data_IF_812260674601
#
_entry.id   IF_812260674601
#
_cell.length_a   1.000
_cell.length_b   1.000
_cell.length_c   1.000
_cell.angle_alpha   90.00
_cell.angle_beta   90.00
_cell.angle_gamma   90.00
#
_symmetry.space_group_name_H-M   'P 1'
#
loop_
_entity.id
_entity.type
_entity.pdbx_description
1 polymer ?
#
# COMPACT_ATOMS: atom_id res chain seq x y z
N UNK A 1 6.96 43.81 -21.48
CA UNK A 1 7.60 42.72 -22.40
C UNK A 1 7.59 41.08 -22.00
N UNK A 2 7.08 40.49 -21.34
CA UNK A 2 6.96 39.47 -20.36
C UNK A 2 6.70 38.13 -21.25
N UNK A 3 7.83 37.25 -22.21
CA UNK A 3 7.27 36.28 -22.85
C UNK A 3 7.00 35.24 -22.48
N UNK A 4 6.21 34.51 -22.34
CA UNK A 4 6.05 33.26 -21.74
C UNK A 4 5.71 32.09 -22.85
N UNK A 5 6.55 31.40 -21.95
CA UNK A 5 7.18 29.95 -22.76
C UNK A 5 6.32 28.77 -22.19
N UNK A 6 5.78 28.24 -23.08
CA UNK A 6 4.74 27.13 -23.37
C UNK A 6 5.44 25.72 -23.46
N UNK A 7 5.84 24.99 -22.44
CA UNK A 7 6.24 23.73 -22.73
C UNK A 7 5.34 22.89 -23.41
N UNK A 8 5.50 22.38 -24.26
CA UNK A 8 5.05 21.28 -24.74
C UNK A 8 5.60 19.95 -24.52
N UNK A 9 5.43 18.87 -23.66
CA UNK A 9 5.12 17.57 -23.02
C UNK A 9 4.44 16.99 -24.46
N UNK A 10 5.58 15.87 -25.34
CA UNK A 10 4.92 15.19 -25.96
C UNK A 10 5.64 13.53 -25.38
N UNK A 11 4.06 13.09 -24.82
CA UNK A 11 4.58 11.58 -24.58
C UNK A 11 4.50 10.27 -25.85
N UNK A 12 6.16 9.94 -25.98
CA UNK A 12 5.65 8.91 -26.36
C UNK A 12 5.81 7.60 -25.93
N UNK A 13 4.84 7.12 -26.52
CA UNK A 13 4.50 5.46 -25.91
C UNK A 13 5.36 4.64 -26.65
N UNK A 14 5.94 3.95 -25.98
CA UNK A 14 6.94 2.78 -26.49
C UNK A 14 6.29 1.88 -26.00
N UNK A 15 5.63 0.83 -26.86
CA UNK A 15 5.12 -0.30 -26.32
C UNK A 15 6.19 -1.31 -26.74
N UNK A 16 6.59 -1.91 -25.96
CA UNK A 16 7.60 -3.35 -26.07
C UNK A 16 6.80 -4.51 -25.69
N UNK A 17 6.93 -5.01 -26.93
CA UNK A 17 6.43 -6.32 -27.28
C UNK A 17 7.26 -7.43 -26.58
N UNK A 18 7.29 -8.19 -25.20
CA UNK A 18 8.00 -9.24 -24.74
C UNK A 18 7.24 -10.23 -25.35
N UNK A 19 7.82 -11.40 -26.19
CA UNK A 19 7.38 -12.16 -27.54
C UNK A 19 8.01 -13.76 -25.79
N UNK A 20 7.48 -14.20 -25.26
CA UNK A 20 7.68 -15.64 -24.57
C UNK A 20 7.56 -16.74 -25.33
N UNK A 21 8.85 -16.90 -25.77
CA UNK A 21 8.91 -18.43 -26.45
C UNK A 21 8.33 -19.68 -25.70
N UNK A 22 7.73 -20.67 -25.81
CA UNK A 22 7.00 -22.14 -25.31
C UNK A 22 8.20 -22.96 -25.77
N UNK A 23 9.08 -23.76 -24.93
CA UNK A 23 9.94 -24.68 -25.26
C UNK A 23 8.97 -25.99 -24.45
N UNK A 24 8.02 -26.89 -26.01
CA UNK A 24 7.88 -27.91 -25.57
C UNK A 24 9.09 -28.84 -25.45
N UNK A 25 9.13 -30.07 -24.40
CA UNK A 25 9.77 -31.15 -24.26
C UNK A 25 9.05 -32.04 -23.88
N UNK A 26 8.85 -32.97 -25.07
CA UNK A 26 8.25 -34.29 -25.38
C UNK A 26 9.44 -35.15 -24.87
N UNK A 27 8.81 -36.20 -24.25
CA UNK A 27 9.61 -37.70 -23.74
C UNK A 27 9.07 -37.93 -22.38
N UNK A 28 8.27 -38.71 -22.26
CA UNK A 28 7.86 -40.68 -22.38
C UNK A 28 7.94 -41.49 -21.53
N UNK A 29 7.20 -42.32 -21.25
CA UNK A 29 7.26 -43.52 -20.13
C UNK A 29 8.13 -43.36 -18.87
N UNK A 30 7.54 -44.37 -17.92
CA UNK A 30 6.65 -45.38 -17.22
C UNK A 30 6.60 -46.02 -16.22
N UNK A 31 5.58 -46.42 -15.13
CA UNK A 31 5.63 -47.27 -14.53
C UNK A 31 6.45 -47.46 -12.78
N UNK A 32 5.52 -47.96 -12.24
CA UNK A 32 4.65 -48.21 -11.47
C UNK A 32 4.22 -49.00 -9.34
N UNK A 33 3.55 -48.54 -9.50
CA UNK A 33 3.27 -49.23 -8.26
C UNK A 33 3.95 -48.74 -6.56
N UNK A 34 3.45 -49.09 -5.70
CA UNK A 34 2.52 -49.49 -4.80
C UNK A 34 2.43 -48.86 -3.40
N UNK A 35 1.35 -48.32 -3.06
CA UNK A 35 0.74 -48.83 -1.28
C UNK A 35 2.07 -48.60 0.01
N UNK A 36 1.11 -47.84 0.80
CA UNK A 36 0.62 -48.00 1.82
C UNK A 36 1.12 -46.79 2.94
N UNK A 37 -0.31 -46.22 2.73
CA UNK A 37 -0.82 -46.73 4.29
C UNK A 37 -0.63 -45.62 5.73
N UNK A 38 -1.26 -44.52 5.83
CA UNK A 38 -1.42 -44.34 7.32
C UNK A 38 -2.02 -43.27 7.50
N UNK A 39 -2.69 -42.46 8.09
CA UNK A 39 -3.94 -41.46 8.29
C UNK A 39 -3.59 -40.72 9.92
N UNK A 40 -3.51 -39.52 9.31
CA UNK A 40 -3.99 -38.47 10.43
C UNK A 40 -4.33 -37.51 10.63
N UNK A 41 -5.60 -37.04 10.56
CA UNK A 41 -6.60 -36.18 10.36
C UNK A 41 -5.89 -34.56 11.30
N UNK A 42 -5.78 -34.12 10.90
CA UNK A 42 -6.23 -32.23 11.17
C UNK A 42 -6.28 -31.45 10.43
N UNK A 43 -7.79 -31.49 9.63
CA UNK A 43 -7.80 -30.59 8.51
C UNK A 43 -8.42 -28.62 9.14
N UNK A 44 -6.90 -27.89 9.01
CA UNK A 44 -7.36 -26.78 9.06
C UNK A 44 -7.48 -26.42 7.36
N UNK A 45 -8.94 -26.33 7.09
CA UNK A 45 -9.90 -25.95 5.66
C UNK A 45 -9.24 -24.34 5.54
N UNK A 46 -8.45 -24.09 5.22
CA UNK A 46 -7.59 -22.81 4.25
C UNK A 46 -8.22 -22.28 3.48
N UNK A 47 -9.74 -21.33 3.85
CA UNK A 47 -10.68 -21.01 2.83
C UNK A 47 -9.52 -20.42 1.90
N UNK A 48 -9.24 -19.96 0.86
CA UNK A 48 -8.60 -19.62 -0.47
C UNK A 48 -10.12 -18.85 -1.08
N UNK A 49 -9.98 -17.51 -0.25
CA UNK A 49 -10.50 -16.30 -0.41
C UNK A 49 -10.39 -16.57 -1.94
N UNK A 50 -11.63 -16.85 -3.02
CA UNK A 50 -11.64 -16.67 -4.59
C UNK A 50 -11.66 -14.90 -4.32
N UNK A 51 -10.29 -14.53 -5.23
CA UNK A 51 -10.95 -12.95 -5.30
C UNK A 51 -11.73 -13.05 -7.21
N UNK A 52 -12.80 -13.67 -7.00
CA UNK A 52 -13.79 -13.50 -8.38
C UNK A 52 -13.27 -12.11 -8.87
N UNK A 53 -12.94 -12.20 -9.95
CA UNK A 53 -12.55 -11.39 -11.01
C UNK A 53 -13.60 -10.34 -11.25
N UNK A 54 -14.07 -9.07 -10.94
CA UNK A 54 -15.35 -8.13 -10.80
C UNK A 54 -15.58 -8.29 -12.20
N UNK A 55 -16.85 -9.36 -12.26
CA UNK A 55 -17.90 -9.48 -13.41
C UNK A 55 -18.04 -8.10 -13.98
N UNK A 56 -18.04 -7.81 -15.36
CA UNK A 56 -18.39 -6.49 -15.68
C UNK A 56 -20.12 -6.31 -15.38
N UNK A 57 -21.17 -5.46 -14.87
CA UNK A 57 -22.50 -5.73 -14.32
C UNK A 57 -23.33 -5.72 -15.84
N UNK A 58 -22.72 -5.06 -17.11
CA UNK A 58 -23.16 -5.34 -17.97
C UNK A 58 -23.55 -6.44 -19.02
N UNK A 59 -22.05 -7.63 -18.55
CA UNK A 59 -22.39 -8.87 -19.32
C UNK A 59 -22.45 -10.05 -18.34
N UNK A 60 -23.06 -9.26 -17.27
CA UNK A 60 -23.76 -9.99 -16.20
C UNK A 60 -25.31 -9.90 -16.36
N UNK A 61 -25.64 -9.21 -16.81
CA UNK A 61 -27.18 -8.86 -17.11
C UNK A 61 -27.21 -9.12 -18.51
N UNK A 62 -26.66 -9.02 -19.29
CA UNK A 62 -26.79 -9.67 -20.98
C UNK A 62 -26.57 -11.44 -20.53
N UNK A 63 -26.45 -11.77 -19.89
CA UNK A 63 -25.90 -13.18 -19.15
C UNK A 63 -27.22 -13.17 -18.34
N UNK A 64 -28.21 -12.56 -17.69
CA UNK A 64 -28.94 -12.96 -16.77
C UNK A 64 -30.50 -12.67 -17.91
N UNK A 65 -30.20 -11.61 -18.99
CA UNK A 65 -31.39 -11.51 -20.16
C UNK A 65 -31.54 -13.10 -20.70
N UNK A 66 -30.19 -13.63 -21.27
CA UNK A 66 -30.26 -14.61 -22.16
C UNK A 66 -31.20 -15.63 -21.71
N UNK A 67 -30.82 -15.43 -20.24
CA UNK A 67 -31.50 -16.66 -19.61
C UNK A 67 -33.51 -16.76 -19.04
N UNK A 68 -33.60 -15.46 -19.60
CA UNK A 68 -34.73 -14.94 -19.37
C UNK A 68 -35.93 -15.16 -20.58
N UNK A 69 -37.24 -15.65 -20.10
CA UNK A 69 -37.82 -15.45 -21.27
C UNK A 69 -38.30 -13.64 -21.49
N UNK A 70 -38.11 -12.78 -20.98
CA UNK A 70 -38.13 -11.25 -21.52
C UNK A 70 -37.08 -11.31 -22.32
N UNK A 71 -37.28 -10.03 -23.44
CA UNK A 71 -36.18 -9.46 -24.45
C UNK A 71 -35.67 -7.90 -23.62
N UNK A 72 -34.70 -7.98 -24.42
CA UNK A 72 -33.87 -6.20 -24.02
C UNK A 72 -35.18 -5.42 -24.13
N UNK A 73 -35.96 -5.25 -24.99
CA UNK A 73 -37.13 -4.57 -25.20
C UNK A 73 -38.22 -4.31 -23.79
N UNK A 74 -38.22 -5.03 -22.75
CA UNK A 74 -39.45 -5.24 -22.03
C UNK A 74 -38.42 -4.38 -20.85
N UNK A 75 -39.73 -3.62 -20.67
CA UNK A 75 -39.21 -2.27 -19.59
C UNK A 75 -39.88 -2.63 -18.19
N UNK A 76 -39.35 -2.04 -17.37
CA UNK A 76 -40.19 -1.72 -16.09
C UNK A 76 -41.69 -1.00 -15.72
N UNK A 77 -42.25 -1.80 -15.12
CA UNK A 77 -43.36 -1.19 -14.95
C UNK A 77 -43.25 -0.21 -14.23
N UNK A 78 -44.51 0.88 -14.00
CA UNK A 78 -44.58 2.16 -13.57
C UNK A 78 -44.76 1.98 -12.03
N UNK A 79 -44.14 2.73 -11.31
CA UNK A 79 -43.97 2.84 -9.86
C UNK A 79 -42.87 2.02 -9.28
N UNK A 80 -42.04 1.94 -10.17
CA UNK A 80 -41.41 0.85 -9.12
C UNK A 80 -39.12 1.58 -9.52
N UNK A 81 -38.82 1.52 -8.23
CA UNK A 81 -37.55 2.15 -7.92
C UNK A 81 -36.78 1.46 -7.58
N UNK A 82 -35.07 1.23 -7.48
CA UNK A 82 -34.18 1.07 -7.32
C UNK A 82 -33.40 1.85 -6.21
N UNK A 83 -33.21 1.54 -5.14
CA UNK A 83 -32.80 2.67 -3.89
C UNK A 83 -33.78 3.68 -4.09
N UNK A 84 -33.46 5.10 -4.59
CA UNK A 84 -33.72 6.18 -5.30
C UNK A 84 -34.06 6.46 -6.44
N UNK A 85 -33.61 5.83 -7.30
CA UNK A 85 -33.82 5.94 -8.64
C UNK A 85 -35.11 5.39 -9.36
N UNK A 86 -35.76 6.35 -9.77
CA UNK A 86 -36.70 6.17 -10.48
C UNK A 86 -36.64 5.21 -11.76
N UNK A 87 -36.94 3.81 -11.77
CA UNK A 87 -36.61 2.97 -13.24
C UNK A 87 -37.90 2.69 -14.09
N UNK A 88 -39.17 3.64 -13.30
CA UNK A 88 -40.40 3.06 -14.06
C UNK A 88 -40.62 3.49 -16.19
N UNK A 89 -40.91 2.80 -16.75
CA UNK A 89 -40.99 2.13 -18.17
C UNK A 89 -39.69 2.03 -19.04
N UNK A 90 -37.91 2.05 -18.07
CA UNK A 90 -36.75 1.98 -18.41
C UNK A 90 -36.43 0.77 -19.13
N UNK A 91 -35.82 0.11 -20.02
CA UNK A 91 -35.55 -0.97 -20.55
C UNK A 91 -34.24 -1.93 -19.31
N UNK A 92 -33.91 -2.84 -19.23
CA UNK A 92 -33.32 -3.38 -18.24
C UNK A 92 -31.78 -2.47 -18.32
N UNK A 93 -31.40 -2.46 -19.42
CA UNK A 93 -29.72 -1.72 -20.01
C UNK A 93 -29.95 0.03 -18.91
N UNK A 94 -31.42 0.30 -19.80
CA UNK A 94 -31.36 1.82 -18.93
C UNK A 94 -31.36 2.17 -17.69
N UNK A 95 -32.26 0.81 -16.75
CA UNK A 95 -32.16 1.39 -15.44
C UNK A 95 -31.07 0.72 -15.09
N UNK A 96 -30.38 -0.18 -15.72
CA UNK A 96 -28.60 -0.54 -15.37
C UNK A 96 -27.89 1.04 -14.93
N UNK A 97 -27.87 1.95 -16.11
CA UNK A 97 -26.95 2.91 -16.46
C UNK A 97 -27.73 4.01 -15.33
N UNK A 98 -28.90 4.20 -15.18
CA UNK A 98 -29.75 5.15 -14.31
C UNK A 98 -29.07 4.85 -12.94
N UNK A 99 -29.19 3.64 -12.61
CA UNK A 99 -28.65 3.34 -11.04
C UNK A 99 -27.15 3.36 -10.86
N UNK A 100 -26.17 2.79 -12.00
CA UNK A 100 -24.64 3.28 -12.08
C UNK A 100 -24.59 5.00 -11.65
N UNK A 101 -25.17 5.41 -12.60
CA UNK A 101 -25.29 7.27 -12.61
C UNK A 101 -25.38 7.65 -11.23
N UNK A 102 -26.32 7.18 -10.54
CA UNK A 102 -26.41 7.34 -9.12
C UNK A 102 -25.80 6.95 -7.89
N UNK A 103 -24.76 5.80 -8.33
CA UNK A 103 -23.67 5.69 -7.51
C UNK A 103 -22.62 6.05 -7.86
N UNK A 104 -22.28 6.27 -8.83
CA UNK A 104 -21.15 7.32 -9.39
C UNK A 104 -21.59 8.60 -8.85
N UNK A 105 -22.65 9.30 -8.73
CA UNK A 105 -22.80 10.51 -7.68
C UNK A 105 -22.64 10.52 -6.53
N UNK A 106 -23.01 9.08 -5.52
CA UNK A 106 -22.57 8.65 -4.28
C UNK A 106 -20.79 8.58 -4.22
N UNK A 107 -20.56 8.45 -5.19
CA UNK A 107 -19.42 8.55 -4.99
C UNK A 107 -18.08 9.28 -4.94
N UNK A 108 -18.52 10.89 -5.67
CA UNK A 108 -18.35 12.07 -5.34
C UNK A 108 -18.41 12.80 -3.54
N UNK A 109 -19.03 11.85 -2.80
CA UNK A 109 -18.94 12.18 -1.41
C UNK A 109 -17.49 12.54 -0.73
N UNK A 110 -17.73 12.88 0.16
CA UNK A 110 -15.98 13.08 0.82
C UNK A 110 -16.34 12.15 1.68
N UNK A 111 -14.57 11.30 1.76
CA UNK A 111 -14.19 10.58 2.66
C UNK A 111 -13.08 11.41 3.42
N UNK A 112 -12.99 11.04 4.61
CA UNK A 112 -12.14 12.12 5.23
C UNK A 112 -11.75 11.15 6.59
N UNK A 113 -10.03 11.24 6.02
CA UNK A 113 -9.28 10.28 6.79
C UNK A 113 -8.78 10.92 8.05
N UNK A 114 -9.03 11.02 9.18
CA UNK A 114 -8.98 11.50 10.47
C UNK A 114 -6.94 10.87 11.50
N UNK A 115 -6.81 11.61 11.96
CA UNK A 115 -5.51 10.83 13.07
C UNK A 115 -5.91 11.16 14.26
N UNK A 116 -6.18 10.53 15.11
CA UNK A 116 -6.22 10.25 16.62
C UNK A 116 -5.04 10.78 17.00
N UNK A 117 -5.07 11.71 18.08
CA UNK A 117 -4.01 11.63 18.84
C UNK A 117 -2.28 12.65 18.16
N UNK A 118 -2.74 13.10 17.05
CA UNK A 118 -1.96 13.50 16.14
C UNK A 118 -2.02 15.26 16.31
N UNK A 119 -1.71 16.17 17.08
CA UNK A 119 -1.96 16.96 17.14
C UNK A 119 -1.37 18.29 15.94
N UNK A 120 -1.66 18.67 14.55
CA UNK A 120 -1.00 19.17 13.89
C UNK A 120 -1.18 18.49 12.66
N UNK A 121 -1.55 16.99 12.33
CA UNK A 121 -1.64 16.50 11.20
C UNK A 121 -3.25 17.09 10.37
N UNK A 122 -2.87 17.37 9.32
CA UNK A 122 -4.17 18.20 8.41
C UNK A 122 -5.00 16.04 7.85
N UNK A 123 -6.19 17.01 8.04
CA UNK A 123 -7.21 15.18 7.55
C UNK A 123 -6.25 15.05 6.49
N UNK A 124 -6.65 13.64 5.63
CA UNK A 124 -6.69 13.31 4.21
C UNK A 124 -7.93 13.12 3.73
N UNK A 125 -8.53 14.28 2.69
CA UNK A 125 -9.99 14.05 2.17
C UNK A 125 -9.62 13.37 0.51
N UNK A 126 -10.81 12.95 0.39
CA UNK A 126 -10.64 11.93 -0.89
C UNK A 126 -11.93 11.58 -1.52
N UNK A 127 -12.17 11.90 -2.32
CA UNK A 127 -13.80 10.91 -2.60
C UNK A 127 -14.36 9.43 -2.70
N UNK A 128 -15.14 9.40 -2.34
CA UNK A 128 -15.77 7.48 -1.86
C UNK A 128 -15.89 6.86 -3.11
N UNK A 129 -15.92 7.45 -4.61
CA UNK A 129 -15.07 6.58 -5.51
C UNK A 129 -13.59 5.48 -5.63
N UNK A 130 -13.04 6.64 -4.33
CA UNK A 130 -11.44 6.30 -4.90
C UNK A 130 -11.58 4.87 -3.85
N UNK A 131 -12.56 4.49 -3.27
CA UNK A 131 -12.77 3.28 -3.14
C UNK A 131 -13.15 2.17 -3.45
N UNK A 132 -13.43 2.32 -4.97
CA UNK A 132 -14.05 1.14 -5.60
C UNK A 132 -15.38 0.82 -5.27
N UNK A 133 -16.11 1.88 -5.33
CA UNK A 133 -17.89 1.96 -4.80
C UNK A 133 -18.51 1.33 -6.02
N UNK A 134 -19.02 0.23 -5.82
CA UNK A 134 -20.33 -0.51 -6.51
C UNK A 134 -21.67 -0.72 -6.00
N UNK A 135 -22.51 -1.13 -6.44
CA UNK A 135 -23.79 -1.61 -5.88
C UNK A 135 -23.57 -3.19 -6.53
N UNK A 136 -24.14 -3.44 -5.01
CA UNK A 136 -23.90 -5.15 -5.39
C UNK A 136 -25.07 -6.06 -6.38
N UNK A 137 -25.18 -7.07 -6.84
CA UNK A 137 -25.91 -8.07 -7.45
C UNK A 137 -26.79 -6.80 -8.33
N UNK A 138 -26.51 -5.82 -8.81
CA UNK A 138 -26.91 -4.92 -9.60
C UNK A 138 -28.00 -5.61 -10.59
N UNK A 139 -27.20 -6.66 -11.42
CA UNK A 139 -27.78 -6.95 -12.59
C UNK A 139 -29.22 -8.13 -11.98
N UNK A 140 -28.85 -8.42 -10.82
CA UNK A 140 -30.15 -9.36 -10.61
C UNK A 140 -31.45 -8.20 -9.75
N UNK A 141 -30.91 -7.39 -9.30
CA UNK A 141 -32.40 -6.24 -8.90
C UNK A 141 -32.80 -5.51 -10.07
N UNK A 142 -32.01 -5.28 -11.23
CA UNK A 142 -32.23 -4.67 -12.67
C UNK A 142 -33.38 -6.16 -12.94
N UNK A 143 -33.26 -7.11 -13.00
CA UNK A 143 -33.82 -8.53 -13.54
C UNK A 143 -35.24 -8.44 -12.80
N UNK A 144 -34.75 -8.29 -11.76
CA UNK A 144 -35.95 -8.68 -11.00
C UNK A 144 -37.16 -7.29 -11.03
N UNK A 145 -36.85 -5.63 -11.19
CA UNK A 145 -37.76 -4.90 -11.20
C UNK A 145 -38.15 -4.73 -12.89
N UNK A 146 -37.36 -5.31 -13.99
CA UNK A 146 -37.73 -6.04 -15.07
C UNK A 146 -39.35 -6.70 -15.20
N UNK A 147 -39.00 -8.27 -14.30
CA UNK A 147 -39.94 -8.77 -14.15
C UNK A 147 -41.45 -8.51 -13.37
N UNK A 148 -41.06 -7.61 -12.34
CA UNK A 148 -42.09 -7.32 -11.22
C UNK A 148 -43.51 -7.07 -12.47
N UNK A 149 -44.75 -7.87 -11.66
CA UNK A 149 -45.68 -7.60 -12.56
C UNK A 149 -45.83 -8.29 -14.28
N UNK A 150 -44.90 -9.25 -14.69
CA UNK A 150 -45.23 -9.56 -15.94
C UNK A 150 -44.78 -11.13 -15.63
N UNK A 151 -44.54 -11.76 -14.58
CA UNK A 151 -44.61 -13.34 -14.37
C UNK A 151 -45.80 -13.78 -12.91
N UNK A 152 -45.81 -14.65 -13.26
CA UNK A 152 -47.01 -15.78 -12.79
C UNK A 152 -48.44 -15.77 -14.01
N UNK A 153 -49.63 -16.16 -13.36
CA UNK A 153 -50.77 -15.98 -13.88
C UNK A 153 -51.63 -14.83 -14.16
N UNK A 154 -52.74 -14.64 -15.00
CA UNK A 154 -53.19 -13.17 -14.91
C UNK A 154 -53.95 -12.47 -14.21
N UNK A 155 -53.99 -13.05 -13.00
CA UNK A 155 -54.53 -12.45 -11.98
C UNK A 155 -53.23 -11.88 -10.84
N UNK A 156 -52.21 -12.73 -10.66
CA UNK A 156 -51.43 -12.05 -10.12
C UNK A 156 -50.65 -10.78 -10.98
N UNK A 157 -50.90 -10.77 -12.27
CA UNK A 157 -50.15 -9.77 -13.17
C UNK A 157 -50.82 -8.59 -12.97
N UNK A 158 -52.05 -9.09 -12.88
CA UNK A 158 -52.94 -7.85 -12.65
C UNK A 158 -53.65 -6.83 -11.18
N UNK A 159 -53.13 -7.88 -9.96
CA UNK A 159 -52.80 -7.35 -8.92
C UNK A 159 -51.62 -6.69 -8.41
N UNK A 160 -50.50 -7.19 -9.55
CA UNK A 160 -49.22 -6.23 -9.03
C UNK A 160 -49.28 -5.16 -9.83
N UNK A 161 -50.02 -4.97 -11.24
CA UNK A 161 -50.27 -3.83 -11.40
C UNK A 161 -50.94 -2.33 -10.85
N UNK A 162 -51.66 -3.22 -10.29
CA UNK A 162 -52.80 -2.45 -9.49
C UNK A 162 -52.14 -2.29 -8.09
N UNK A 163 -51.80 -2.63 -7.24
CA UNK A 163 -50.94 -2.24 -6.32
C UNK A 163 -50.07 -1.43 -6.33
N UNK A 164 -49.16 -1.54 -7.72
CA UNK A 164 -48.05 -0.42 -8.52
C UNK A 164 -48.54 0.76 -8.86
N UNK A 165 -50.08 1.03 -9.08
CA UNK A 165 -50.54 2.32 -9.26
C UNK A 165 -51.04 3.14 -8.20
N UNK A 166 -50.48 2.31 -6.60
CA UNK A 166 -51.55 3.24 -5.43
C UNK A 166 -50.01 3.17 -4.83
N UNK A 167 -49.09 2.51 -4.63
CA UNK A 167 -48.11 2.26 -3.95
C UNK A 167 -46.86 2.04 -5.05
N UNK A 168 -45.77 2.84 -5.10
CA UNK A 168 -44.58 2.33 -5.51
C UNK A 168 -43.74 1.15 -4.75
N UNK A 169 -43.37 0.38 -5.91
CA UNK A 169 -42.27 -0.82 -5.13
C UNK A 169 -40.70 0.21 -5.49
N UNK A 170 -39.74 -0.67 -4.20
CA UNK A 170 -38.59 0.01 -3.95
C UNK A 170 -37.95 -1.05 -4.16
N UNK A 171 -36.79 -1.56 -4.37
CA UNK A 171 -35.82 -2.22 -4.58
C UNK A 171 -34.72 -1.87 -3.86
N UNK A 172 -34.09 -2.47 -2.93
CA UNK A 172 -32.92 -2.50 -1.65
C UNK A 172 -31.55 -2.30 -2.52
N UNK A 173 -31.18 -1.27 -2.82
CA UNK A 173 -29.61 -0.78 -3.77
C UNK A 173 -28.68 -0.90 -2.22
N UNK A 174 -27.93 -2.74 -2.06
CA UNK A 174 -26.76 -2.51 -1.38
C UNK A 174 -25.52 -2.23 -2.14
N UNK A 175 -25.00 -1.38 -1.56
CA UNK A 175 -24.02 -0.04 -1.87
C UNK A 175 -22.28 -1.31 -1.69
N UNK A 176 -21.41 -1.62 -2.19
CA UNK A 176 -19.93 -2.30 -1.05
C UNK A 176 -18.56 -1.39 -1.79
N UNK A 177 -17.87 -1.10 -1.26
CA UNK A 177 -16.42 -1.24 -1.88
C UNK A 177 -15.61 -2.03 -2.03
N UNK A 178 -14.38 -2.03 -2.91
CA UNK A 178 -13.72 -3.39 -3.07
C UNK A 178 -12.56 -3.26 -2.60
N UNK A 179 -12.64 -4.55 -1.57
CA UNK A 179 -11.52 -4.50 -0.29
C UNK A 179 -9.95 -4.22 -0.82
N UNK A 180 -9.64 -4.58 -2.07
CA UNK A 180 -8.36 -4.57 -2.84
C UNK A 180 -8.05 -3.35 -3.10
N UNK A 181 -8.82 -2.20 -3.76
CA UNK A 181 -9.01 -0.79 -4.18
C UNK A 181 -9.05 -0.24 -2.86
N UNK A 182 -10.18 -0.57 -1.51
CA UNK A 182 -9.33 -0.02 -0.52
C UNK A 182 -8.42 0.01 0.23
N UNK A 183 -7.59 -1.20 0.00
CA UNK A 183 -6.14 -1.75 0.88
C UNK A 183 -5.29 -0.75 0.14
N UNK A 184 -5.09 -1.07 -1.37
CA UNK A 184 -4.27 0.04 -1.93
C UNK A 184 -4.42 1.76 -1.74
N UNK A 185 -5.55 2.20 -1.41
CA UNK A 185 -5.86 3.53 -1.09
C UNK A 185 -5.41 3.58 -0.01
N UNK A 186 -5.76 3.02 1.18
CA UNK A 186 -4.98 3.08 2.65
C UNK A 186 -3.47 3.51 2.35
N UNK A 187 -3.23 2.31 1.97
CA UNK A 187 -1.62 2.33 1.70
C UNK A 187 -0.73 3.37 1.09
N UNK A 188 -1.63 3.61 -0.14
CA UNK A 188 -1.08 4.82 -0.28
C UNK A 188 -0.69 6.07 0.47
N UNK A 189 -2.32 6.69 0.90
CA UNK A 189 -2.38 7.47 1.86
C UNK A 189 -1.60 7.52 3.18
N UNK A 190 -1.46 6.37 3.92
CA UNK A 190 -0.70 6.04 4.94
C UNK A 190 0.55 6.21 5.08
N UNK A 191 0.90 6.23 3.66
CA UNK A 191 2.85 7.06 3.51
C UNK A 191 2.84 8.52 4.10
N UNK A 192 1.74 8.89 3.19
CA UNK A 192 1.59 10.89 3.89
C UNK A 192 1.13 10.64 4.80
N UNK A 193 0.63 10.37 5.68
CA UNK A 193 0.40 10.29 7.14
C UNK A 193 1.17 9.88 8.02
N UNK A 194 2.32 8.95 7.98
CA UNK A 194 3.40 8.33 8.74
C UNK A 194 4.59 9.50 8.55
N UNK A 195 4.74 9.90 10.14
CA UNK A 195 5.80 10.84 10.39
C UNK A 195 7.14 9.64 11.22
N UNK A 196 8.42 10.03 10.31
CA UNK A 196 9.03 8.91 10.87
C UNK A 196 10.12 10.17 11.95
N UNK A 197 9.86 9.14 13.50
CA UNK A 197 10.73 9.64 14.24
C UNK A 197 12.07 10.53 14.27
N UNK A 198 12.36 11.70 15.09
CA UNK A 198 13.48 12.07 14.74
C UNK A 198 14.58 11.60 16.49
N UNK A 199 15.60 11.07 15.86
CA UNK A 199 16.61 10.76 17.12
C UNK A 199 16.78 12.16 17.61
N UNK A 200 17.32 11.64 18.76
CA UNK A 200 18.23 12.72 19.52
C UNK A 200 19.88 12.18 19.14
N UNK A 201 20.50 13.13 18.66
CA UNK A 201 21.78 13.25 18.27
C UNK A 201 22.70 13.56 19.53
N UNK A 202 24.40 12.97 19.46
CA UNK A 202 25.35 13.85 20.46
C UNK A 202 25.92 14.26 19.47
N UNK A 203 25.76 15.81 19.42
CA UNK A 203 26.71 16.51 18.71
C UNK A 203 28.24 17.03 19.55
N UNK A 204 29.44 16.91 18.58
CA UNK A 204 29.96 17.69 19.34
C UNK A 204 30.60 18.80 19.51
N UNK A 205 30.54 19.95 20.34
CA UNK A 205 30.93 21.44 20.57
C UNK A 205 32.14 21.23 21.60
N UNK A 206 32.98 22.06 20.47
CA UNK A 206 33.97 22.30 21.32
C UNK A 206 35.30 20.60 22.02
N UNK A 207 34.86 20.86 23.37
CA UNK A 207 35.32 19.81 24.12
C UNK A 207 34.25 19.25 24.75
N UNK A 208 33.12 19.54 24.34
CA UNK A 208 31.65 18.96 25.03
C UNK A 208 31.07 18.54 23.82
N UNK A 209 29.69 17.75 24.57
CA UNK A 209 29.34 17.47 23.53
C UNK A 209 27.33 18.27 23.63
N UNK A 210 26.76 18.45 22.57
CA UNK A 210 25.26 19.00 23.07
C UNK A 210 24.69 18.25 22.28
N UNK A 211 23.17 17.59 23.06
CA UNK A 211 22.28 16.66 22.86
C UNK A 211 21.37 17.45 22.04
N UNK A 212 21.03 16.91 20.73
CA UNK A 212 19.96 17.41 19.74
C UNK A 212 18.43 16.92 20.70
N UNK A 213 17.01 17.47 20.60
CA UNK A 213 16.18 17.14 21.62
C UNK A 213 15.32 15.84 20.31
N UNK A 214 14.63 14.59 20.22
CA UNK A 214 14.01 13.50 20.27
C UNK A 214 12.48 14.42 19.66
N UNK A 215 12.08 13.25 19.00
CA UNK A 215 10.63 13.35 18.37
C UNK A 215 9.82 12.05 18.01
N UNK A 216 8.84 12.01 19.18
CA UNK A 216 8.31 10.48 18.18
C UNK A 216 7.40 10.51 16.99
N UNK A 217 7.57 9.87 16.23
CA UNK A 217 6.85 9.62 15.11
C UNK A 217 5.34 8.90 15.47
N UNK A 218 4.97 9.05 14.20
CA UNK A 218 3.49 8.35 13.86
C UNK A 218 3.58 7.35 13.00
N UNK A 219 2.99 6.16 13.31
CA UNK A 219 3.02 4.58 12.11
C UNK A 219 1.63 4.56 12.09
N UNK A 220 0.89 4.42 11.31
CA UNK A 220 -0.73 4.33 10.98
C UNK A 220 -0.48 2.61 10.24
N UNK A 221 -1.47 2.03 11.04
CA UNK A 221 -2.07 0.41 10.43
C UNK A 221 -2.52 0.85 9.53
N UNK A 222 -2.02 0.60 8.29
CA UNK A 222 -3.22 0.32 6.93
C UNK A 222 -4.27 -0.67 7.14
N UNK A 223 -3.75 -1.81 7.80
CA UNK A 223 -4.61 -3.19 7.74
C UNK A 223 -6.17 -2.59 8.38
N UNK A 224 -5.57 -2.48 9.66
CA UNK A 224 -6.77 -1.83 10.83
C UNK A 224 -7.50 -0.46 9.79
N UNK A 225 -6.75 0.10 9.29
CA UNK A 225 -7.96 1.71 9.08
C UNK A 225 -8.73 1.14 7.73
N UNK A 226 -8.06 -0.11 6.73
CA UNK A 226 -8.83 -0.28 5.81
C UNK A 226 -9.99 -1.38 6.37
N UNK A 227 -9.73 -2.22 7.21
CA UNK A 227 -11.22 -2.34 8.17
C UNK A 227 -12.29 -1.60 8.41
N UNK A 228 -11.66 -0.71 9.29
CA UNK A 228 -12.79 0.37 9.85
C UNK A 228 -13.44 1.28 8.62
N UNK A 229 -12.51 1.72 7.33
CA UNK A 229 -13.29 1.65 5.91
C UNK A 229 -14.37 1.33 5.54
N UNK A 230 -13.66 0.09 5.91
CA UNK A 230 -14.67 -1.31 5.36
C UNK A 230 -16.04 -1.72 6.40
N UNK A 231 -15.76 -1.13 6.94
CA UNK A 231 -16.90 -1.00 8.17
C UNK A 231 -17.77 -0.14 8.40
N UNK A 232 -17.39 0.82 8.13
CA UNK A 232 -18.18 2.33 8.00
C UNK A 232 -18.57 2.22 6.53
N UNK A 233 -18.65 2.06 5.63
CA UNK A 233 -19.00 1.33 4.48
C UNK A 233 -20.17 0.46 4.64
N UNK A 234 -20.24 0.08 5.54
CA UNK A 234 -21.13 -1.28 5.59
C UNK A 234 -22.61 -0.85 5.77
N UNK A 235 -22.78 0.32 6.54
CA UNK A 235 -23.50 1.30 7.02
C UNK A 235 -23.63 1.98 6.58
N UNK A 236 -22.98 2.80 5.47
CA UNK A 236 -23.12 3.92 4.90
C UNK A 236 -24.51 4.53 4.19
N UNK A 237 -24.52 5.96 4.79
CA UNK A 237 -26.38 6.66 4.40
C UNK A 237 -25.92 7.16 3.03
N UNK A 238 -24.65 7.64 2.30
CA UNK A 238 -24.75 8.16 1.68
C UNK A 238 -24.09 9.58 1.24
N UNK A 239 -23.80 10.10 2.50
CA UNK A 239 -23.23 11.43 3.12
C UNK A 239 -21.88 11.20 3.42
N UNK A 240 -21.11 12.24 3.37
CA UNK A 240 -20.01 12.86 3.46
C UNK A 240 -19.51 11.95 4.38
N UNK A 241 -18.59 11.13 4.72
CA UNK A 241 -17.95 10.18 6.01
C UNK A 241 -16.80 10.37 6.27
N UNK A 242 -16.61 10.16 8.00
CA UNK A 242 -15.29 10.39 8.45
C UNK A 242 -15.22 9.23 9.19
N UNK A 243 -14.04 8.89 8.81
CA UNK A 243 -13.30 7.81 9.52
C UNK A 243 -12.06 7.85 10.39
N UNK A 244 -11.42 7.40 11.34
CA UNK A 244 -10.55 7.38 12.42
C UNK A 244 -9.68 6.37 11.56
N UNK A 245 -8.12 7.41 11.26
CA UNK A 245 -7.10 5.85 11.11
C UNK A 245 -6.57 5.54 12.46
N UNK A 246 -6.28 4.34 12.33
CA UNK A 246 -5.20 3.62 13.25
C UNK A 246 -4.24 3.84 13.13
N UNK A 247 -3.58 4.76 14.60
CA UNK A 247 -2.31 4.80 14.70
C UNK A 247 -1.59 4.53 15.48
N UNK A 248 -0.18 4.64 15.79
CA UNK A 248 0.44 4.09 17.37
C UNK A 248 1.57 5.14 17.08
N UNK A 249 1.96 5.28 18.00
CA UNK A 249 2.92 6.53 18.33
C UNK A 249 4.53 5.90 18.32
N UNK A 250 5.13 6.12 17.61
CA UNK A 250 6.62 5.70 17.13
C UNK A 250 7.14 6.45 17.99
N UNK A 251 8.03 5.46 18.47
CA UNK A 251 9.19 6.51 19.42
C UNK A 251 10.57 6.37 19.01
N UNK A 252 11.61 7.12 18.98
CA UNK A 252 12.72 7.39 18.59
C UNK A 252 13.34 6.03 19.19
N UNK A 253 14.34 5.45 18.52
CA UNK A 253 15.20 4.60 19.22
C UNK A 253 16.67 5.21 20.74
N UNK A 254 16.46 6.46 19.87
CA UNK A 254 17.84 7.41 21.16
C UNK A 254 16.61 8.76 21.26
N UNK A 255 16.22 8.56 22.87
CA UNK A 255 16.00 9.66 23.37
C UNK A 255 17.27 10.72 23.51
N UNK A 256 16.88 11.56 24.30
CA UNK A 256 17.62 12.88 24.66
C UNK A 256 18.19 12.35 26.45
N UNK A 257 17.01 11.99 27.29
CA UNK A 257 17.30 11.63 28.12
C UNK A 257 17.85 10.07 28.28
N UNK A 258 18.35 9.27 27.24
CA UNK A 258 19.05 8.16 26.99
C UNK A 258 20.80 8.46 26.76
N UNK A 259 21.19 9.63 26.09
CA UNK A 259 21.85 9.86 25.58
C UNK A 259 22.68 10.92 26.71
N UNK A 260 21.81 11.76 27.68
CA UNK A 260 22.32 12.42 28.66
C UNK A 260 23.07 11.38 29.71
N UNK A 261 22.80 10.33 29.61
CA UNK A 261 23.56 8.94 30.53
C UNK A 261 24.74 9.18 29.87
N UNK A 262 25.24 9.18 29.03
CA UNK A 262 26.49 9.52 28.18
C UNK A 262 27.27 10.52 29.04
N UNK A 263 27.78 10.61 30.16
CA UNK A 263 29.18 11.50 30.52
C UNK A 263 30.24 11.52 30.81
N UNK A 264 30.84 10.04 30.10
CA UNK A 264 32.63 9.62 30.42
C UNK A 264 33.20 9.22 29.36
N UNK A 265 34.10 9.98 29.06
CA UNK A 265 35.09 9.04 28.45
C UNK A 265 36.02 7.88 28.81
N UNK A 266 35.20 6.81 28.43
CA UNK A 266 35.86 5.51 28.78
C UNK A 266 36.87 4.71 28.34
N UNK A 267 37.29 5.29 26.51
CA UNK A 267 38.79 4.72 26.14
C UNK A 267 38.97 5.91 24.87
N UNK A 268 40.19 5.89 25.04
CA UNK A 268 41.13 6.26 23.73
C UNK A 268 42.65 5.88 23.64
N UNK A 269 42.77 6.24 22.09
CA UNK A 269 44.09 5.60 21.83
C UNK A 269 44.05 6.58 20.56
N UNK A 270 45.24 6.81 19.77
CA UNK A 270 46.06 7.62 18.55
C UNK A 270 47.15 7.18 18.28
N UNK A 271 47.39 7.22 16.75
CA UNK A 271 48.67 6.45 16.25
C UNK A 271 49.10 7.79 15.11
N UNK A 272 50.22 7.86 14.90
CA UNK A 272 50.93 8.94 13.87
C UNK A 272 50.65 8.22 12.68
N UNK A 273 49.93 9.08 11.82
CA UNK A 273 49.86 9.07 10.35
C UNK A 273 51.42 9.11 9.30
N UNK A 274 51.96 7.93 9.28
CA UNK A 274 53.22 7.82 8.13
C UNK A 274 52.37 7.83 6.89
N UNK A 275 53.25 8.17 5.61
CA UNK A 275 52.86 7.40 4.50
C UNK A 275 52.16 8.50 3.03
N UNK A 276 52.12 8.27 2.35
CA UNK A 276 51.67 8.95 1.00
C UNK A 276 50.33 10.29 1.49
N UNK A 277 50.26 10.44 0.43
CA UNK A 277 48.67 11.39 0.51
C UNK A 277 47.97 10.60 0.15
N UNK A 278 47.84 8.94 -0.33
CA UNK A 278 46.49 8.25 -0.88
C UNK A 278 46.20 7.79 0.42
N UNK A 279 47.04 7.28 1.07
CA UNK A 279 46.86 6.57 2.52
C UNK A 279 46.00 7.78 3.53
N UNK A 280 46.56 8.88 3.43
CA UNK A 280 45.92 10.22 4.23
C UNK A 280 44.65 10.36 3.63
N UNK A 281 44.56 10.78 2.48
CA UNK A 281 43.46 10.44 1.67
C UNK A 281 42.10 8.92 2.88
N UNK A 282 42.60 8.09 2.54
CA UNK A 282 41.55 6.86 2.91
C UNK A 282 41.85 6.31 4.34
N UNK A 283 42.50 6.81 5.01
CA UNK A 283 42.11 7.36 6.45
C UNK A 283 41.08 8.35 7.09
N UNK A 284 41.42 9.82 5.86
CA UNK A 284 40.31 10.38 6.51
C UNK A 284 38.83 10.32 6.05
N UNK A 285 38.85 9.43 4.75
CA UNK A 285 37.60 8.94 4.37
C UNK A 285 36.79 7.85 5.49
N UNK A 286 37.87 6.57 5.85
CA UNK A 286 37.20 6.14 6.96
C UNK A 286 37.04 6.48 7.79
N UNK A 287 37.72 7.41 8.05
CA UNK A 287 37.34 8.24 9.87
C UNK A 287 35.99 8.63 9.44
N UNK A 288 35.79 9.31 8.12
CA UNK A 288 34.31 9.66 8.24
C UNK A 288 33.20 9.13 8.26
N UNK A 289 33.36 7.66 7.91
CA UNK A 289 32.42 6.72 7.95
C UNK A 289 32.24 5.53 9.53
N UNK A 290 33.60 6.34 10.31
CA UNK A 290 33.38 5.67 11.46
C UNK A 290 33.08 6.54 12.40
N UNK A 291 32.91 7.92 12.64
CA UNK A 291 32.82 9.12 13.49
C UNK A 291 31.24 9.14 13.42
N UNK A 292 31.21 9.39 14.94
CA UNK A 292 29.85 9.49 16.02
C UNK A 292 28.95 8.64 15.55
N UNK A 293 29.62 7.45 16.18
CA UNK A 293 28.74 5.76 16.24
C UNK A 293 28.39 5.82 17.20
N UNK A 294 26.82 5.48 17.18
CA UNK A 294 25.73 5.29 18.77
C UNK A 294 25.97 3.55 18.34
N UNK A 295 26.38 2.96 19.78
CA UNK A 295 26.01 1.33 19.88
C UNK A 295 25.50 1.44 21.15
N UNK A 296 23.99 0.57 21.48
CA UNK A 296 23.08 0.91 22.59
C UNK A 296 23.56 -0.40 22.99
N UNK A 297 23.29 -0.39 24.33
CA UNK A 297 23.10 -1.81 24.98
C UNK A 297 22.73 -2.70 24.20
N UNK A 298 23.84 -4.22 24.23
CA UNK A 298 23.37 -5.25 23.55
C UNK A 298 23.20 -5.25 21.85
N UNK A 299 23.79 -3.96 21.74
CA UNK A 299 24.06 -3.97 20.00
C UNK A 299 25.51 -4.16 20.02
N UNK A 300 25.80 -4.94 18.45
CA UNK A 300 27.05 -4.90 17.57
C UNK A 300 27.24 -4.18 16.46
N UNK A 301 28.65 -3.43 16.21
CA UNK A 301 28.65 -2.78 15.08
C UNK A 301 29.57 -2.91 14.31
N UNK A 302 29.67 -3.01 13.26
CA UNK A 302 30.73 -4.06 11.92
C UNK A 302 31.23 -2.77 11.67
N UNK A 303 32.97 -2.66 11.93
CA UNK A 303 33.45 -1.39 11.47
C UNK A 303 33.70 -1.68 9.81
N UNK A 304 33.85 -3.18 9.80
CA UNK A 304 33.94 -3.01 7.72
C UNK A 304 32.88 -3.15 7.32
N UNK A 305 31.74 -3.44 7.67
CA UNK A 305 30.56 -2.64 6.97
C UNK A 305 30.47 -1.00 6.83
N UNK A 306 30.75 -0.79 8.10
CA UNK A 306 30.82 0.82 7.71
C UNK A 306 31.55 1.68 6.86
N UNK A 307 32.89 0.85 6.56
CA UNK A 307 34.00 1.38 5.92
C UNK A 307 33.81 0.83 3.87
N UNK A 308 33.05 -0.16 4.13
CA UNK A 308 32.35 -0.94 3.32
C UNK A 308 31.80 0.25 2.18
N UNK A 309 31.29 0.14 0.52
CA UNK A 309 32.79 -0.77 0.04
C UNK A 309 33.83 0.19 -0.51
N UNK A 310 34.80 -0.45 -0.45
CA UNK A 310 36.10 0.43 -0.92
C UNK A 310 36.12 0.82 -2.13
N UNK A 311 35.72 1.78 -2.59
CA UNK A 311 35.77 2.34 -3.86
C UNK A 311 35.88 3.81 -4.16
N UNK A 312 36.36 4.44 -4.99
CA UNK A 312 35.75 5.75 -5.52
C UNK A 312 35.18 6.58 -5.10
N UNK A 313 33.81 6.18 -5.06
CA UNK A 313 32.56 7.21 -5.24
C UNK A 313 32.47 7.03 -3.43
N UNK A 314 33.18 5.98 -2.70
CA UNK A 314 33.25 6.37 -0.93
C UNK A 314 34.23 7.18 -0.64
N UNK A 315 34.99 7.52 -1.88
CA UNK A 315 36.58 8.56 -1.31
C UNK A 315 37.36 7.82 -1.17
N UNK A 316 37.34 6.55 -1.56
CA UNK A 316 38.81 5.82 -1.25
C UNK A 316 39.54 5.92 -2.80
N UNK A 317 41.09 5.77 -2.16
CA UNK A 317 41.81 5.82 -3.37
C UNK A 317 42.89 4.56 -3.79
N UNK A 318 43.24 4.27 -4.65
CA UNK A 318 44.35 3.34 -4.90
C UNK A 318 45.45 3.30 -3.96
N UNK A 319 45.54 2.73 -3.01
CA UNK A 319 46.93 2.73 -2.57
C UNK A 319 47.81 1.50 -1.97
N UNK A 320 48.98 0.95 -1.53
CA UNK A 320 49.18 0.09 -0.78
C UNK A 320 48.32 -0.63 0.31
N UNK A 321 48.06 -1.66 -0.23
CA UNK A 321 47.62 -2.92 1.50
C UNK A 321 48.41 -4.24 1.34
N UNK A 322 48.63 -4.82 2.26
CA UNK A 322 48.68 -6.09 2.82
C UNK A 322 47.77 -7.27 2.65
N UNK A 323 47.62 -7.65 1.46
CA UNK A 323 47.34 -9.24 1.34
C UNK A 323 47.67 -10.26 0.58
N UNK A 324 47.28 -11.41 1.42
CA UNK A 324 47.79 -12.66 1.35
C UNK A 324 49.27 -12.87 1.42
N UNK A 325 50.06 -12.12 2.27
CA UNK A 325 51.68 -12.31 2.67
C UNK A 325 52.43 -11.55 1.39
N UNK A 326 51.65 -10.25 0.69
CA UNK A 326 52.25 -9.45 -0.45
C UNK A 326 51.73 -8.17 -0.37
N UNK A 327 52.36 -6.92 -0.90
CA UNK A 327 51.73 -6.11 -1.04
C UNK A 327 50.81 -5.70 -2.53
N UNK A 328 50.20 -5.53 -2.13
CA UNK A 328 48.98 -5.24 -3.72
C UNK A 328 48.26 -3.67 -3.34
N UNK A 329 48.13 -2.83 -4.42
CA UNK A 329 47.38 -1.63 -5.16
C UNK A 329 46.01 -1.98 -4.88
N UNK A 330 45.13 -1.32 -4.04
CA UNK A 330 43.84 -1.85 -4.03
C UNK A 330 42.88 0.17 -3.45
N UNK A 331 41.74 -0.39 -3.60
CA UNK A 331 40.97 1.13 -2.76
C UNK A 331 41.03 0.40 -1.26
N UNK A 332 41.33 1.77 -0.34
CA UNK A 332 41.49 1.95 0.96
C UNK A 332 42.94 1.16 1.28
N UNK A 333 43.57 1.53 0.78
CA UNK A 333 45.10 1.22 0.94
C UNK A 333 45.82 1.59 2.18
N UNK A 334 45.75 1.19 3.52
CA UNK A 334 46.27 1.44 4.58
C UNK A 334 45.72 1.80 5.44
N UNK A 335 44.11 1.58 5.57
CA UNK A 335 42.99 1.61 6.18
C UNK A 335 43.15 0.87 7.73
N UNK A 336 43.55 0.18 7.41
CA UNK A 336 44.59 -1.43 8.65
C UNK A 336 44.81 -0.22 10.40
N UNK A 337 45.54 0.78 10.06
CA UNK A 337 46.03 1.64 10.91
C UNK A 337 44.70 2.37 11.68
N UNK A 338 43.41 2.73 10.98
CA UNK A 338 42.02 2.81 11.87
C UNK A 338 41.50 1.80 12.49
N UNK A 339 41.54 0.72 11.98
CA UNK A 339 41.23 -0.90 12.31
C UNK A 339 41.78 -0.77 13.61
N UNK A 340 43.31 -1.07 13.81
CA UNK A 340 43.99 -0.81 15.01
C UNK A 340 43.57 0.32 15.85
N UNK A 341 43.67 1.21 15.29
CA UNK A 341 43.13 2.76 16.15
C UNK A 341 42.39 2.85 17.34
N UNK A 342 40.88 2.38 16.32
CA UNK A 342 39.94 1.98 17.23
C UNK A 342 39.75 0.73 18.06
N UNK A 343 40.11 -0.11 17.79
CA UNK A 343 40.41 -1.70 18.21
C UNK A 343 41.12 -1.44 19.74
N UNK A 344 42.01 -0.63 19.69
CA UNK A 344 42.74 -0.19 21.17
C UNK A 344 42.22 1.10 21.65
N UNK A 345 41.25 1.79 21.15
CA UNK A 345 40.43 2.86 22.02
C UNK A 345 39.37 2.34 22.74
N UNK A 346 39.28 1.25 22.05
CA UNK A 346 37.65 0.38 22.58
C UNK A 346 37.65 -0.27 23.79
#
# INVERSE_FOLDING_TARGET
MRKRVTWLLILTLLMTTVLSGVVYATGDETQKETETGETTEDGEEVQTLSTEPTENAEESLERALAKSPFTEETTVANGVLIGTTDVSGMTAAQAMDAVQTEVAALGEKTLTLTLDGADGTDPITAPVSELGLYAKDLSNVVMEAVTLGKSGNLIVRYKTEKDLSVSSHTFDLELAVNEATVKNFVDTKTEELSIEPVEAKLERVGSGFEITDSKSGIEVNADETAKSIMTAMENWNGEDLTVAASAQIKEPRCTKELLSQITDKIGTFSTSVTGGAGKQKNLKAGVGHTTDVLIMPGESWSMHDALAPFSAENGYVEEIAYQNGGYVKEYGGGICQLATTLYNAA
#
